data_IF_356032971511
#
_entry.id   IF_356032971511
#
_cell.length_a   1.000
_cell.length_b   1.000
_cell.length_c   1.000
_cell.angle_alpha   90.00
_cell.angle_beta   90.00
_cell.angle_gamma   90.00
#
_symmetry.space_group_name_H-M   'P 1'
#
loop_
_entity.id
_entity.type
_entity.pdbx_description
1 polymer ?
#
# COMPACT_ATOMS: atom_id res chain seq x y z
N UNK A 1 21.62 36.49 58.10
CA UNK A 1 21.61 35.39 56.88
C UNK A 1 21.08 36.03 55.90
N UNK A 2 21.31 36.46 55.05
CA UNK A 2 20.84 37.23 54.03
C UNK A 2 19.55 36.26 52.64
N UNK A 3 18.23 37.05 51.84
CA UNK A 3 18.58 37.73 51.33
C UNK A 3 16.88 37.28 51.14
N UNK A 4 15.95 39.12 51.36
CA UNK A 4 14.72 38.85 50.67
C UNK A 4 14.38 39.82 49.41
N UNK A 5 13.66 39.70 48.22
CA UNK A 5 12.36 40.45 47.90
C UNK A 5 13.41 41.72 46.60
N UNK A 6 12.67 41.30 45.25
CA UNK A 6 11.76 41.85 44.59
C UNK A 6 11.96 43.43 44.19
N UNK A 7 12.34 43.33 43.08
CA UNK A 7 12.01 44.80 41.99
C UNK A 7 11.79 46.13 42.29
N UNK A 8 12.23 46.81 41.21
CA UNK A 8 11.90 48.42 41.26
C UNK A 8 12.76 49.14 39.93
N UNK A 9 12.27 49.84 39.11
CA UNK A 9 12.43 50.76 38.36
C UNK A 9 13.10 52.15 38.80
N UNK A 10 13.96 52.63 37.88
CA UNK A 10 13.68 53.66 37.55
C UNK A 10 15.15 54.36 36.97
N UNK A 11 14.82 55.39 35.56
CA UNK A 11 15.86 55.45 34.69
C UNK A 11 16.50 57.01 35.13
N UNK A 12 17.77 57.15 34.41
CA UNK A 12 18.89 58.03 34.27
C UNK A 12 19.53 58.02 33.58
N UNK A 13 19.59 58.68 31.47
CA UNK A 13 20.91 59.71 31.30
C UNK A 13 21.97 59.34 30.31
N UNK A 14 21.62 59.69 29.00
CA UNK A 14 22.65 60.39 28.23
C UNK A 14 24.14 59.33 27.79
N UNK A 15 24.72 59.48 26.24
CA UNK A 15 24.44 59.21 25.27
C UNK A 15 25.31 58.51 24.09
N UNK A 16 25.50 58.59 23.14
CA UNK A 16 26.32 57.38 21.76
C UNK A 16 27.41 57.58 21.85
N UNK A 17 28.00 56.90 20.83
CA UNK A 17 29.27 56.63 19.97
C UNK A 17 29.53 55.66 19.22
N UNK A 18 29.27 55.00 18.27
CA UNK A 18 30.40 54.22 17.42
C UNK A 18 30.36 54.18 16.78
N UNK A 19 31.76 55.28 16.06
CA UNK A 19 32.07 54.97 14.80
C UNK A 19 33.09 53.77 14.59
N UNK A 20 33.06 53.63 12.76
CA UNK A 20 34.48 52.85 12.42
C UNK A 20 34.24 51.46 12.33
N UNK A 21 34.54 50.92 11.59
CA UNK A 21 35.16 49.13 11.22
C UNK A 21 36.33 49.50 11.45
N UNK A 22 37.28 48.30 11.63
CA UNK A 22 38.20 47.65 10.83
C UNK A 22 37.86 46.35 10.30
N UNK A 23 38.63 46.08 9.23
CA UNK A 23 39.69 44.91 8.53
C UNK A 23 38.45 44.01 8.65
N UNK A 24 38.76 43.03 7.45
CA UNK A 24 38.03 41.79 6.84
C UNK A 24 39.76 41.11 7.38
N UNK A 25 39.22 39.43 7.91
CA UNK A 25 39.91 38.23 7.43
C UNK A 25 39.37 37.11 6.59
N UNK A 26 40.04 36.13 5.81
CA UNK A 26 39.36 35.54 4.86
C UNK A 26 39.00 34.45 4.80
N UNK A 27 38.09 34.18 4.60
CA UNK A 27 38.11 32.59 3.29
C UNK A 27 38.05 31.31 4.48
N UNK A 28 36.34 30.91 5.15
CA UNK A 28 36.48 29.52 5.32
C UNK A 28 35.08 29.72 4.54
N UNK A 29 35.31 28.73 3.24
CA UNK A 29 33.71 28.40 2.37
C UNK A 29 32.99 27.09 3.13
N UNK A 30 32.60 27.34 3.79
CA UNK A 30 31.15 26.18 3.97
C UNK A 30 30.19 26.41 3.22
N UNK A 31 30.07 25.49 2.37
CA UNK A 31 29.20 25.26 2.02
C UNK A 31 27.81 25.01 2.19
N UNK A 32 27.05 26.16 2.57
CA UNK A 32 25.62 25.92 2.69
C UNK A 32 25.03 24.97 2.04
N UNK A 33 24.68 23.87 2.58
CA UNK A 33 23.39 23.20 1.54
C UNK A 33 22.33 23.78 2.37
N UNK A 34 21.71 24.69 1.26
CA UNK A 34 20.92 25.15 0.68
C UNK A 34 19.49 24.34 0.92
N UNK A 35 18.56 24.85 2.07
CA UNK A 35 17.39 23.61 2.62
C UNK A 35 16.74 24.38 1.53
N UNK A 36 16.51 23.72 0.64
CA UNK A 36 15.20 23.90 -0.45
C UNK A 36 14.08 23.76 0.37
N UNK A 37 13.35 24.83 0.80
CA UNK A 37 11.90 25.34 1.42
C UNK A 37 11.21 24.38 0.16
N UNK A 38 10.40 23.38 0.51
CA UNK A 38 9.56 23.32 -0.76
C UNK A 38 8.45 24.18 -0.88
N UNK A 39 8.00 25.06 -2.30
CA UNK A 39 7.32 25.80 -2.44
C UNK A 39 5.71 25.28 -2.24
N UNK A 40 5.14 25.69 -1.34
CA UNK A 40 3.57 25.32 -1.20
C UNK A 40 2.87 25.58 -2.64
N UNK A 41 2.72 24.43 -3.05
CA UNK A 41 1.61 24.34 -4.57
C UNK A 41 2.35 23.62 -5.47
N UNK A 42 3.06 22.83 -5.12
CA UNK A 42 3.98 22.01 -6.44
C UNK A 42 3.42 20.95 -6.66
N UNK A 43 1.86 20.35 -7.04
CA UNK A 43 1.90 19.04 -6.89
C UNK A 43 2.40 18.11 -7.53
N UNK A 44 3.46 17.47 -7.37
CA UNK A 44 4.78 16.51 -7.67
C UNK A 44 4.06 15.66 -9.10
N UNK A 45 4.35 16.32 -10.14
CA UNK A 45 3.75 15.24 -11.18
C UNK A 45 4.36 13.72 -11.49
N UNK A 46 3.47 13.04 -11.55
CA UNK A 46 3.76 11.78 -11.95
C UNK A 46 3.32 10.61 -13.64
N UNK A 47 4.43 10.50 -13.61
CA UNK A 47 4.81 10.09 -15.29
C UNK A 47 3.62 9.12 -15.81
N UNK A 48 3.77 8.31 -14.67
CA UNK A 48 2.88 6.54 -14.58
C UNK A 48 2.50 6.53 -12.66
N UNK A 49 0.75 6.05 -13.02
CA UNK A 49 0.73 5.58 -11.50
C UNK A 49 0.12 4.18 -11.81
N UNK A 50 0.15 3.02 -10.93
CA UNK A 50 -0.36 1.97 -10.94
C UNK A 50 -1.38 2.06 -10.01
N UNK A 51 -2.53 1.03 -10.48
CA UNK A 51 -3.61 0.86 -9.24
C UNK A 51 -3.71 -0.76 -9.23
N UNK A 52 -3.66 -1.07 -8.14
CA UNK A 52 -3.40 -2.83 -8.32
C UNK A 52 -4.61 -3.55 -7.63
N UNK A 53 -4.95 -4.17 -7.94
CA UNK A 53 -5.81 -5.38 -7.02
C UNK A 53 -6.04 -6.62 -7.29
N UNK A 54 -6.35 -7.17 -6.58
CA UNK A 54 -5.99 -8.79 -6.14
C UNK A 54 -5.39 -9.30 -7.65
N UNK A 55 -6.41 -9.41 -8.79
CA UNK A 55 -5.94 -9.99 -10.39
C UNK A 55 -4.71 -9.81 -10.47
N UNK A 56 -4.04 -8.69 -9.80
CA UNK A 56 -2.58 -8.12 -10.43
C UNK A 56 -1.44 -9.26 -9.75
N UNK A 57 -2.11 -9.63 -8.45
CA UNK A 57 -1.16 -10.74 -7.85
C UNK A 57 -1.31 -12.43 -7.87
N UNK A 58 -2.37 -12.38 -8.99
CA UNK A 58 -3.24 -13.51 -9.06
C UNK A 58 -1.83 -13.88 -9.72
N UNK A 59 -0.69 -13.99 -10.84
CA UNK A 59 0.16 -14.08 -11.79
C UNK A 59 1.06 -14.45 -10.81
N UNK A 60 1.26 -14.17 -9.53
CA UNK A 60 2.47 -14.89 -8.68
C UNK A 60 1.64 -15.72 -8.01
N UNK A 61 0.53 -16.08 -7.43
CA UNK A 61 -0.19 -17.54 -7.07
C UNK A 61 -1.08 -17.11 -6.20
N UNK A 62 -1.21 -15.55 -5.56
CA UNK A 62 -2.05 -14.87 -4.79
C UNK A 62 -3.70 -15.29 -4.76
N UNK A 63 -4.42 -15.38 -3.86
CA UNK A 63 -5.99 -15.80 -4.45
C UNK A 63 -6.15 -13.76 -4.85
N UNK A 64 -7.40 -14.45 -5.67
CA UNK A 64 -8.33 -13.44 -5.90
C UNK A 64 -9.45 -13.51 -5.18
N UNK A 65 -10.41 -12.15 -5.19
CA UNK A 65 -11.24 -12.18 -4.61
C UNK A 65 -12.29 -13.22 -3.60
N UNK A 66 -12.60 -14.61 -4.63
CA UNK A 66 -13.30 -15.04 -4.62
C UNK A 66 -12.62 -16.23 -3.81
N UNK A 67 -11.57 -16.95 -4.23
CA UNK A 67 -10.47 -17.60 -3.23
C UNK A 67 -10.34 -17.10 -2.07
N UNK A 68 -10.08 -15.62 -2.04
CA UNK A 68 -9.70 -14.77 -0.61
C UNK A 68 -10.58 -15.44 0.32
N UNK A 69 -11.97 -14.97 0.15
CA UNK A 69 -13.50 -15.39 0.83
C UNK A 69 -13.49 -16.24 1.18
N UNK A 70 -13.24 -17.62 -0.21
CA UNK A 70 -13.15 -19.00 0.56
C UNK A 70 -12.02 -19.35 1.96
N UNK A 71 -11.06 -18.94 1.60
CA UNK A 71 -9.51 -19.24 3.04
C UNK A 71 -10.09 -18.98 4.12
N UNK A 72 -10.74 -17.33 4.04
CA UNK A 72 -11.25 -16.60 5.20
C UNK A 72 -12.11 -17.51 5.89
N UNK A 73 -13.30 -17.92 5.22
CA UNK A 73 -14.45 -18.86 5.54
C UNK A 73 -13.88 -19.78 6.30
N UNK A 74 -12.91 -20.72 5.71
CA UNK A 74 -12.12 -21.88 6.39
C UNK A 74 -11.32 -21.76 7.47
N UNK A 75 -10.30 -20.43 7.44
CA UNK A 75 -9.72 -19.82 8.63
C UNK A 75 -10.33 -20.02 9.68
N UNK A 76 -11.55 -19.27 9.55
CA UNK A 76 -12.65 -18.77 10.83
C UNK A 76 -13.52 -19.65 10.95
N UNK A 77 -14.05 -20.88 10.57
CA UNK A 77 -14.56 -22.19 10.84
C UNK A 77 -14.01 -22.92 12.47
N UNK A 78 -13.74 -21.92 13.13
CA UNK A 78 -13.32 -22.17 14.73
C UNK A 78 -14.49 -23.14 15.36
N UNK A 79 -14.13 -24.29 15.29
CA UNK A 79 -15.25 -24.93 16.19
C UNK A 79 -14.40 -26.22 17.52
N UNK A 80 -15.24 -25.73 18.61
CA UNK A 80 -14.70 -26.80 19.78
C UNK A 80 -15.42 -27.91 20.11
N UNK A 81 -14.49 -29.08 20.85
CA UNK A 81 -14.85 -30.09 20.93
C UNK A 81 -14.31 -30.54 22.29
N UNK A 82 -15.31 -30.50 23.52
CA UNK A 82 -14.62 -31.33 24.88
C UNK A 82 -13.28 -30.28 25.43
N UNK A 83 -14.15 -28.78 25.27
CA UNK A 83 -12.35 -27.87 25.12
C UNK A 83 -11.22 -27.63 24.45
N UNK A 84 -11.31 -29.28 23.35
CA UNK A 84 -10.19 -28.48 22.63
C UNK A 84 -10.73 -28.03 21.18
N UNK A 85 -9.74 -26.97 20.44
CA UNK A 85 -10.07 -26.86 19.06
C UNK A 85 -10.01 -27.66 18.05
N UNK A 86 -11.13 -27.91 17.37
CA UNK A 86 -10.88 -29.13 15.86
C UNK A 86 -10.76 -28.58 14.43
N UNK A 87 -11.43 -27.46 14.50
CA UNK A 87 -11.30 -27.25 12.77
C UNK A 87 -11.13 -25.39 13.23
N UNK A 88 -10.54 -25.20 11.64
CA UNK A 88 -10.29 -23.49 11.67
C UNK A 88 -9.04 -23.06 12.16
N UNK A 89 -7.95 -22.15 11.93
CA UNK A 89 -6.72 -21.78 12.04
C UNK A 89 -6.32 -21.77 13.69
N UNK A 90 -5.44 -22.33 14.33
CA UNK A 90 -5.49 -22.30 15.79
C UNK A 90 -4.91 -21.67 16.30
N UNK A 91 -3.92 -20.70 15.44
CA UNK A 91 -3.14 -19.53 15.52
C UNK A 91 -3.95 -18.35 15.95
N UNK A 92 -5.10 -18.51 15.02
CA UNK A 92 -6.57 -17.38 15.54
C UNK A 92 -7.17 -17.57 16.54
N UNK A 93 -7.24 -18.99 16.93
CA UNK A 93 -7.83 -19.37 17.99
C UNK A 93 -7.10 -18.93 19.35
N UNK A 94 -5.88 -19.05 19.14
CA UNK A 94 -4.16 -18.21 20.32
C UNK A 94 -4.49 -16.86 20.26
N UNK A 95 -4.83 -16.01 19.50
CA UNK A 95 -4.91 -14.63 19.25
C UNK A 95 -6.28 -14.28 19.58
N UNK A 96 -7.56 -15.11 20.01
CA UNK A 96 -8.40 -14.77 20.69
C UNK A 96 -8.37 -15.07 21.65
N UNK A 97 -7.27 -15.84 22.10
CA UNK A 97 -7.11 -16.12 23.87
C UNK A 97 -6.55 -15.17 24.17
N UNK A 98 -5.72 -14.60 23.31
CA UNK A 98 -4.85 -13.45 24.22
C UNK A 98 -5.66 -12.09 24.18
N UNK A 99 -6.52 -11.70 23.17
CA UNK A 99 -7.13 -10.43 23.25
C UNK A 99 -8.16 -10.74 24.32
N UNK A 100 -8.82 -11.94 24.99
CA UNK A 100 -9.57 -11.95 25.78
C UNK A 100 -9.24 -11.37 27.08
N UNK A 101 -7.68 -11.94 27.22
CA UNK A 101 -7.45 -11.71 28.48
C UNK A 101 -6.41 -11.07 28.74
N UNK A 102 -6.15 -9.46 27.96
CA UNK A 102 -5.78 -8.37 27.92
C UNK A 102 -6.85 -7.35 28.90
N UNK A 103 -5.97 -6.75 29.47
CA UNK A 103 -6.13 -5.82 30.70
C UNK A 103 -7.48 -4.67 30.34
N UNK A 104 -7.71 -4.28 28.67
CA UNK A 104 -8.28 -3.26 28.49
C UNK A 104 -9.43 -4.06 27.67
N UNK A 105 -9.86 -5.37 27.83
CA UNK A 105 -11.55 -5.80 27.56
C UNK A 105 -11.74 -5.54 26.49
N UNK A 106 -11.15 -5.01 25.47
CA UNK A 106 -12.12 -4.64 24.16
C UNK A 106 -12.88 -5.45 23.55
N UNK A 107 -12.08 -6.88 23.53
CA UNK A 107 -12.92 -8.42 23.35
C UNK A 107 -13.08 -9.42 24.37
N UNK A 108 -13.46 -8.91 25.51
CA UNK A 108 -13.70 -9.59 26.70
C UNK A 108 -14.31 -10.41 26.50
N UNK A 109 -14.95 -11.15 25.85
CA UNK A 109 -15.65 -12.92 25.95
C UNK A 109 -14.81 -13.23 24.29
N UNK A 110 -14.51 -14.52 24.27
CA UNK A 110 -14.29 -15.59 23.30
C UNK A 110 -15.67 -15.67 23.00
N UNK A 111 -16.35 -16.18 23.26
CA UNK A 111 -17.99 -16.47 22.51
C UNK A 111 -18.24 -15.37 21.60
N UNK A 112 -18.08 -14.02 21.89
CA UNK A 112 -18.43 -13.17 20.73
C UNK A 112 -17.34 -12.99 19.39
N UNK A 113 -16.37 -13.40 19.68
CA UNK A 113 -15.70 -13.51 18.77
C UNK A 113 -15.85 -14.86 17.83
N UNK A 114 -16.33 -16.05 18.65
CA UNK A 114 -16.28 -17.30 18.06
C UNK A 114 -17.71 -17.07 16.83
N UNK A 115 -18.56 -15.99 17.45
CA UNK A 115 -20.25 -15.93 17.01
C UNK A 115 -19.82 -15.06 16.07
N UNK A 116 -19.20 -13.71 15.78
CA UNK A 116 -18.22 -13.24 14.69
C UNK A 116 -17.69 -14.04 13.83
N UNK A 117 -17.08 -14.75 13.99
CA UNK A 117 -16.05 -15.60 12.93
C UNK A 117 -17.31 -16.35 12.35
N UNK A 118 -18.39 -17.27 12.78
CA UNK A 118 -19.18 -17.88 12.13
C UNK A 118 -20.23 -16.80 11.51
N UNK A 119 -20.46 -15.52 12.16
CA UNK A 119 -21.45 -15.00 10.91
C UNK A 119 -20.29 -14.74 9.51
N UNK A 120 -19.36 -14.35 9.52
CA UNK A 120 -17.91 -14.03 8.68
C UNK A 120 -18.16 -14.82 7.40
N UNK A 121 -17.99 -16.69 8.15
CA UNK A 121 -17.83 -18.07 7.53
C UNK A 121 -19.08 -18.12 7.38
N UNK A 122 -20.33 -17.90 7.30
CA UNK A 122 -21.38 -18.30 6.71
C UNK A 122 -22.27 -17.32 5.62
N UNK A 123 -21.20 -15.70 5.83
CA UNK A 123 -21.87 -15.32 4.55
C UNK A 123 -20.71 -14.64 3.93
N UNK A 124 -19.21 -14.98 4.38
CA UNK A 124 -18.40 -15.54 3.05
C UNK A 124 -18.54 -15.94 1.21
N UNK A 125 -19.49 -17.00 1.33
CA UNK A 125 -20.21 -18.27 -0.14
C UNK A 125 -21.19 -15.89 -0.89
N UNK A 126 -22.10 -15.69 0.02
CA UNK A 126 -22.81 -14.54 -0.72
C UNK A 126 -21.93 -12.80 -0.66
N UNK A 127 -20.91 -12.97 0.24
CA UNK A 127 -20.57 -11.17 0.04
C UNK A 127 -19.46 -11.11 -1.13
N UNK A 128 -19.93 -9.92 -1.57
CA UNK A 128 -19.00 -9.20 -2.64
C UNK A 128 -17.32 -9.49 -2.22
N UNK A 129 -16.86 -9.00 -1.30
CA UNK A 129 -15.36 -9.10 -0.37
C UNK A 129 -15.70 -9.24 0.80
N UNK A 130 -14.75 -9.54 1.36
CA UNK A 130 -14.58 -9.44 2.94
C UNK A 130 -14.89 -8.19 3.21
N UNK A 131 -13.74 -6.78 2.82
CA UNK A 131 -13.97 -5.49 3.12
C UNK A 131 -15.77 -5.07 3.19
N UNK A 132 -16.33 -5.09 2.17
CA UNK A 132 -17.36 -4.83 2.25
C UNK A 132 -18.52 -5.48 2.95
N UNK A 133 -18.44 -7.09 3.42
CA UNK A 133 -19.08 -7.36 4.68
C UNK A 133 -18.56 -6.76 5.85
N UNK A 134 -17.32 -6.33 5.72
CA UNK A 134 -16.95 -5.41 7.52
C UNK A 134 -17.50 -4.01 7.03
N UNK A 135 -17.30 -3.45 6.21
CA UNK A 135 -18.21 -2.27 6.04
C UNK A 135 -19.44 -2.05 6.35
N UNK A 136 -20.05 -3.33 5.64
CA UNK A 136 -21.68 -3.41 6.12
C UNK A 136 -22.24 -4.09 7.26
N UNK A 137 -20.85 -3.92 8.32
CA UNK A 137 -21.07 -4.81 9.87
C UNK A 137 -20.13 -3.36 10.53
N UNK A 138 -19.75 -2.52 10.12
CA UNK A 138 -18.66 -1.24 10.60
C UNK A 138 -18.74 -1.32 12.23
N UNK A 139 -20.09 -1.29 12.84
CA UNK A 139 -20.49 -1.03 14.17
C UNK A 139 -20.33 -1.90 14.89
N UNK A 140 -19.89 -3.52 14.83
CA UNK A 140 -19.53 -4.69 15.29
C UNK A 140 -17.69 -4.91 15.24
N UNK A 141 -17.11 -4.10 15.98
CA UNK A 141 -15.87 -4.22 16.19
C UNK A 141 -15.24 -6.01 15.93
N UNK A 142 -16.29 -6.80 16.51
CA UNK A 142 -15.41 -8.28 16.47
C UNK A 142 -15.56 -8.58 15.29
N UNK A 143 -16.82 -8.54 14.40
CA UNK A 143 -16.27 -8.92 13.06
C UNK A 143 -14.81 -8.18 12.60
N UNK A 144 -15.14 -6.93 12.74
CA UNK A 144 -13.87 -6.32 12.16
C UNK A 144 -12.49 -6.77 12.14
N UNK A 145 -12.46 -7.23 13.69
CA UNK A 145 -11.13 -7.80 14.42
C UNK A 145 -11.26 -9.41 14.32
N UNK A 146 -11.98 -10.03 14.08
CA UNK A 146 -11.90 -11.79 13.55
C UNK A 146 -11.27 -11.26 11.99
N UNK A 147 -12.47 -10.73 11.12
CA UNK A 147 -12.17 -10.13 9.30
C UNK A 147 -10.43 -10.23 9.38
N UNK A 148 -10.37 -8.58 9.88
CA UNK A 148 -8.41 -8.42 10.06
C UNK A 148 -7.71 -9.47 10.37
N UNK A 149 -7.72 -10.85 11.50
CA UNK A 149 -6.72 -11.31 11.50
C UNK A 149 -6.58 -12.96 10.10
N UNK A 150 -8.41 -12.83 9.56
CA UNK A 150 -8.33 -13.95 8.40
C UNK A 150 -7.41 -13.44 7.53
N UNK A 151 -7.93 -11.69 7.38
CA UNK A 151 -6.88 -11.59 5.65
C UNK A 151 -5.63 -11.78 6.24
N UNK A 152 -4.84 -11.46 7.76
CA UNK A 152 -3.73 -11.21 7.67
C UNK A 152 -2.93 -12.82 7.37
N UNK A 153 -3.57 -13.71 7.97
CA UNK A 153 -3.37 -15.07 8.02
C UNK A 153 -3.51 -15.40 6.54
N UNK A 154 -4.70 -15.42 5.92
CA UNK A 154 -4.75 -15.75 4.68
C UNK A 154 -3.82 -15.44 3.58
N UNK A 155 -2.99 -14.00 3.89
CA UNK A 155 -2.61 -13.20 3.10
C UNK A 155 -0.93 -14.27 3.20
N UNK A 156 -0.35 -13.95 4.34
CA UNK A 156 0.85 -14.53 4.42
C UNK A 156 0.96 -15.83 4.04
N UNK A 157 0.05 -16.94 4.38
CA UNK A 157 0.05 -17.83 3.99
C UNK A 157 0.09 -18.30 2.34
N UNK A 158 -0.43 -17.10 1.64
CA UNK A 158 -0.46 -17.17 0.27
C UNK A 158 0.65 -16.45 -0.20
N UNK A 159 1.27 -15.20 0.28
CA UNK A 159 2.44 -15.11 0.24
C UNK A 159 3.73 -16.47 0.27
N UNK A 160 3.39 -17.14 1.31
CA UNK A 160 4.48 -18.33 1.59
C UNK A 160 4.56 -19.77 0.70
N UNK A 161 3.45 -19.55 -0.09
CA UNK A 161 3.19 -20.56 -1.42
C UNK A 161 3.54 -19.73 -2.78
N UNK A 162 3.56 -18.51 -2.70
CA UNK A 162 3.87 -17.55 -4.37
C UNK A 162 5.31 -18.00 -4.90
N UNK A 163 5.17 -17.44 -6.30
CA UNK A 163 6.52 -17.53 -6.59
C UNK A 163 7.72 -16.59 -6.45
N UNK A 164 7.37 -15.77 -5.29
CA UNK A 164 7.97 -14.85 -4.67
C UNK A 164 8.46 -14.89 -3.51
N UNK A 165 8.35 -16.12 -3.38
CA UNK A 165 8.98 -16.94 -2.14
C UNK A 165 10.65 -17.06 -2.11
N UNK A 166 11.37 -16.28 -1.37
CA UNK A 166 12.80 -16.80 -1.17
C UNK A 166 12.93 -18.20 -0.19
N UNK A 167 13.43 -19.26 -1.12
CA UNK A 167 13.29 -20.51 -0.36
C UNK A 167 14.74 -20.20 0.43
N UNK A 168 14.18 -20.51 1.56
CA UNK A 168 15.35 -20.44 2.91
C UNK A 168 16.29 -21.61 2.40
N UNK A 169 16.71 -22.43 1.58
CA UNK A 169 18.00 -23.50 1.14
C UNK A 169 18.62 -22.41 0.17
N UNK A 170 18.21 -21.56 -0.42
CA UNK A 170 19.15 -20.20 -1.49
C UNK A 170 19.86 -19.87 -0.80
N UNK A 171 21.37 -20.27 -0.64
CA UNK A 171 22.40 -19.57 -0.04
C UNK A 171 22.64 -18.07 -0.44
N UNK A 172 22.15 -17.92 -1.54
CA UNK A 172 22.37 -16.52 -2.41
C UNK A 172 20.92 -15.14 -2.11
N UNK A 173 20.14 -15.97 -1.10
CA UNK A 173 18.65 -15.07 -0.58
C UNK A 173 18.28 -14.70 -1.65
N UNK A 174 18.26 -15.20 -2.83
CA UNK A 174 17.03 -14.39 -4.21
C UNK A 174 16.15 -15.31 -4.48
N UNK A 175 14.71 -14.46 -4.96
CA UNK A 175 13.90 -15.06 -5.97
C UNK A 175 14.42 -15.72 -6.88
N UNK A 176 13.19 -16.65 -6.97
CA UNK A 176 13.86 -17.33 -8.90
C UNK A 176 12.88 -16.53 -9.56
N UNK A 177 13.85 -15.57 -10.88
CA UNK A 177 13.32 -14.49 -11.50
C UNK A 177 12.30 -15.30 -12.67
N UNK A 178 13.14 -16.50 -12.93
CA UNK A 178 12.74 -17.75 -14.16
C UNK A 178 11.46 -17.88 -13.76
N UNK A 179 10.68 -17.97 -12.31
CA UNK A 179 9.20 -18.16 -12.14
C UNK A 179 8.31 -17.59 -12.38
N UNK A 180 8.81 -16.27 -12.65
CA UNK A 180 7.63 -15.01 -12.55
C UNK A 180 8.08 -14.40 -14.03
N UNK A 181 9.18 -14.63 -14.87
CA UNK A 181 9.24 -13.82 -15.91
C UNK A 181 8.31 -13.83 -16.78
N UNK A 182 6.81 -14.74 -16.67
CA UNK A 182 5.56 -14.23 -17.54
C UNK A 182 4.71 -13.25 -16.88
N UNK A 183 5.39 -12.70 -16.05
CA UNK A 183 4.37 -12.04 -15.16
C UNK A 183 4.44 -10.32 -15.75
N UNK A 184 3.52 -9.38 -15.17
CA UNK A 184 3.64 -8.08 -15.14
C UNK A 184 4.79 -7.01 -14.32
N UNK A 185 5.07 -8.60 -13.47
CA UNK A 185 6.02 -7.88 -12.41
C UNK A 185 7.44 -7.45 -13.44
N UNK A 186 7.92 -8.37 -14.10
CA UNK A 186 8.90 -8.18 -15.19
C UNK A 186 8.92 -7.77 -15.91
N UNK A 187 7.47 -7.03 -16.71
CA UNK A 187 7.03 -6.49 -17.90
C UNK A 187 7.16 -5.04 -17.54
N UNK A 188 6.63 -4.63 -15.86
CA UNK A 188 6.60 -3.44 -15.76
C UNK A 188 8.14 -2.86 -14.87
N UNK A 189 8.79 -3.95 -15.21
CA UNK A 189 10.43 -3.85 -14.31
C UNK A 189 11.33 -3.55 -15.61
N UNK A 190 10.92 -4.26 -16.69
CA UNK A 190 11.67 -3.75 -17.99
C UNK A 190 10.84 -2.29 -18.38
N UNK A 191 9.59 -1.77 -18.35
CA UNK A 191 9.48 -0.33 -18.84
C UNK A 191 9.96 0.33 -17.95
N UNK A 192 10.02 0.01 -16.46
CA UNK A 192 10.58 1.25 -15.40
C UNK A 192 12.68 1.47 -15.97
N UNK A 193 12.95 0.06 -16.00
CA UNK A 193 14.52 0.09 -16.56
C UNK A 193 15.21 0.86 -17.60
N UNK A 194 14.05 1.02 -18.79
CA UNK A 194 14.09 1.37 -19.99
C UNK A 194 14.84 2.51 -20.62
N UNK A 195 16.35 2.48 -21.36
CA UNK A 195 16.94 3.08 -21.21
C UNK A 195 17.66 3.78 -20.06
N UNK A 196 17.50 3.63 -18.63
CA UNK A 196 17.79 3.52 -17.35
C UNK A 196 19.51 3.16 -16.68
N UNK A 197 19.71 4.31 -17.01
CA UNK A 197 21.24 4.36 -15.84
C UNK A 197 20.87 3.80 -14.32
N UNK A 198 22.18 3.30 -13.52
CA UNK A 198 22.11 3.15 -11.92
C UNK A 198 21.90 4.62 -11.63
N UNK A 199 22.58 5.52 -12.29
CA UNK A 199 22.66 7.04 -11.57
C UNK A 199 20.68 7.71 -11.50
N UNK A 200 20.21 7.36 -12.83
CA UNK A 200 18.73 8.12 -13.18
C UNK A 200 17.46 7.37 -12.51
N UNK A 201 17.75 5.72 -11.37
CA UNK A 201 16.77 5.24 -11.11
C UNK A 201 16.40 6.21 -9.85
N UNK A 202 16.84 7.01 -9.15
CA UNK A 202 16.60 7.81 -8.07
C UNK A 202 14.84 8.70 -9.12
N UNK A 203 15.63 9.56 -9.79
CA UNK A 203 14.38 10.33 -10.76
C UNK A 203 13.77 9.45 -11.12
N UNK A 204 13.92 8.10 -11.53
CA UNK A 204 12.69 7.31 -12.44
C UNK A 204 11.90 6.52 -11.58
N UNK A 205 12.28 6.62 -10.27
CA UNK A 205 11.24 6.09 -8.97
C UNK A 205 10.32 7.14 -8.50
N UNK A 206 10.98 8.34 -8.31
CA UNK A 206 9.85 9.89 -8.04
C UNK A 206 8.91 10.04 -9.12
N UNK A 207 9.18 9.60 -9.96
CA UNK A 207 8.24 9.34 -11.23
C UNK A 207 6.51 8.84 -11.49
N UNK A 208 7.13 7.53 -10.27
CA UNK A 208 6.12 6.71 -10.96
C UNK A 208 5.20 6.68 -9.48
N UNK A 209 4.00 6.01 -9.01
CA UNK A 209 3.51 6.26 -7.71
C UNK A 209 2.26 4.62 -8.14
N UNK A 210 2.10 4.17 -6.76
CA UNK A 210 1.43 3.17 -6.95
C UNK A 210 0.68 2.76 -5.68
N UNK A 211 -0.60 2.72 -6.00
CA UNK A 211 -1.74 2.71 -4.87
C UNK A 211 -2.13 0.94 -5.29
N UNK A 212 -1.82 0.31 -4.07
CA UNK A 212 -2.58 -0.88 -3.97
C UNK A 212 -3.72 -1.38 -2.79
N UNK A 213 -4.19 -1.62 -3.53
CA UNK A 213 -5.64 -2.22 -3.11
C UNK A 213 -5.60 -3.48 -2.51
N UNK A 214 -4.37 -4.25 -2.20
CA UNK A 214 -4.03 -5.75 -2.27
C UNK A 214 -2.77 -5.70 -0.59
N UNK A 215 -3.69 -6.53 0.00
CA UNK A 215 -3.62 -6.51 1.47
C UNK A 215 -1.23 -6.94 1.56
N UNK A 216 -1.18 -7.48 0.34
CA UNK A 216 0.13 -8.57 0.18
C UNK A 216 1.07 -7.35 -0.31
N UNK A 217 2.30 -8.06 0.00
CA UNK A 217 3.78 -7.28 -0.07
C UNK A 217 4.57 -7.22 -1.72
N UNK A 218 3.60 -8.23 -2.68
CA UNK A 218 4.37 -8.76 -3.76
C UNK A 218 5.27 -8.04 -4.63
N UNK A 219 4.33 -6.67 -4.39
CA UNK A 219 5.27 -5.47 -5.63
C UNK A 219 6.38 -4.98 -4.76
N UNK A 220 6.49 -4.70 -3.66
CA UNK A 220 7.61 -4.15 -3.04
C UNK A 220 8.72 -5.13 -3.04
N UNK A 221 8.49 -6.33 -2.23
CA UNK A 221 9.16 -7.57 -2.06
C UNK A 221 9.70 -7.76 -3.85
N UNK A 222 9.17 -8.06 -5.14
CA UNK A 222 9.44 -8.27 -6.19
C UNK A 222 11.03 -7.45 -6.76
N UNK A 223 10.71 -5.45 -6.14
CA UNK A 223 11.15 -5.04 -6.71
C UNK A 223 12.94 -4.70 -5.73
N UNK A 224 12.29 -4.80 -4.74
CA UNK A 224 13.62 -5.06 -3.87
C UNK A 224 14.38 -6.07 -4.49
N UNK A 225 14.23 -6.93 -4.39
CA UNK A 225 14.98 -8.24 -5.36
C UNK A 225 15.53 -7.81 -6.90
N UNK A 226 14.61 -7.29 -7.40
CA UNK A 226 14.91 -7.12 -9.18
C UNK A 226 15.97 -6.11 -9.16
N UNK A 227 15.91 -4.81 -8.62
CA UNK A 227 16.96 -3.90 -7.97
C UNK A 227 18.34 -4.76 -7.97
N UNK A 228 18.66 -5.06 -7.25
CA UNK A 228 19.61 -5.77 -6.37
C UNK A 228 20.32 -6.42 -7.60
N UNK A 229 19.26 -7.36 -8.54
CA UNK A 229 19.65 -8.40 -9.07
C UNK A 229 20.17 -7.70 -10.32
N UNK A 230 19.29 -6.83 -11.12
CA UNK A 230 19.48 -6.02 -12.28
C UNK A 230 20.83 -4.77 -12.14
N UNK A 231 20.93 -4.82 -11.27
CA UNK A 231 21.68 -3.45 -11.12
C UNK A 231 23.12 -3.75 -10.20
N UNK A 232 23.21 -4.97 -9.45
CA UNK A 232 24.48 -5.43 -8.99
C UNK A 232 24.34 -4.30 -7.69
N UNK A 233 23.23 -3.73 -6.64
CA UNK A 233 23.25 -2.66 -5.71
C UNK A 233 22.94 -3.91 -4.44
N UNK A 234 23.77 -2.89 -3.42
CA UNK A 234 23.22 -3.73 -1.91
C UNK A 234 21.90 -3.43 -1.90
N UNK A 235 21.39 -4.55 -0.48
CA UNK A 235 20.36 -4.65 0.05
C UNK A 235 19.94 -3.57 0.38
N UNK A 236 21.03 -1.98 1.52
CA UNK A 236 20.69 -1.07 1.87
C UNK A 236 20.30 -0.23 0.20
N UNK A 237 21.00 -0.23 -0.33
CA UNK A 237 20.61 1.07 -1.48
C UNK A 237 19.51 0.35 -2.03
N UNK A 238 19.49 -0.77 -2.25
CA UNK A 238 18.00 -0.81 -2.81
C UNK A 238 16.82 -0.66 -1.93
N UNK A 239 16.68 -0.64 -0.56
CA UNK A 239 15.84 -0.15 0.28
C UNK A 239 15.28 1.16 0.27
N UNK A 240 16.61 2.38 -0.02
CA UNK A 240 17.09 3.57 -0.05
C UNK A 240 16.18 4.41 -1.07
N UNK A 241 16.89 3.42 -2.46
CA UNK A 241 15.44 3.78 -3.75
C UNK A 241 13.98 3.69 -3.37
N UNK A 242 13.77 2.20 -3.30
CA UNK A 242 12.84 1.82 -2.92
C UNK A 242 11.99 2.71 -2.02
N UNK A 243 12.20 3.37 -0.92
CA UNK A 243 12.07 4.50 -0.46
C UNK A 243 11.61 5.55 -0.85
N UNK A 244 12.01 5.98 -2.40
CA UNK A 244 11.79 6.92 -3.04
C UNK A 244 10.24 7.24 -3.99
N UNK A 245 10.26 5.96 -4.39
CA UNK A 245 8.43 5.19 -4.43
C UNK A 245 7.99 5.48 -3.90
N UNK A 246 6.49 5.93 -4.32
CA UNK A 246 5.37 6.66 -3.74
C UNK A 246 4.45 5.21 -3.55
N UNK A 247 4.65 4.67 -2.59
CA UNK A 247 3.31 3.46 -2.62
C UNK A 247 2.64 3.71 -1.63
N UNK A 248 1.06 3.67 -1.89
CA UNK A 248 -0.19 3.48 -0.85
C UNK A 248 -0.67 2.67 -0.91
N UNK A 249 -1.06 2.23 0.21
CA UNK A 249 -2.14 0.97 0.44
C UNK A 249 -3.22 1.38 1.64
N UNK A 250 -4.12 2.08 0.77
CA UNK A 250 -5.82 2.81 1.48
C UNK A 250 -6.43 1.41 2.50
N UNK A 251 -6.19 0.29 2.61
CA UNK A 251 -6.89 -0.16 3.56
C UNK A 251 -5.72 -1.02 4.68
N UNK A 252 -4.19 -0.47 4.08
CA UNK A 252 -3.13 -1.41 5.05
C UNK A 252 -2.06 -2.55 4.05
N UNK A 253 -1.43 -3.24 4.75
CA UNK A 253 -0.88 -4.64 4.60
C UNK A 253 -0.31 -5.08 5.46
N UNK A 254 0.17 -6.41 4.65
CA UNK A 254 -0.05 -7.38 6.01
C UNK A 254 1.60 -7.23 6.68
N UNK A 255 1.67 -6.00 6.94
CA UNK A 255 3.24 -5.60 8.01
C UNK A 255 4.04 -5.34 7.38
N UNK A 256 4.76 -4.45 7.42
CA UNK A 256 6.10 -3.84 6.88
C UNK A 256 7.34 -5.23 6.64
N UNK A 257 7.70 -5.15 5.68
CA UNK A 257 9.32 -6.39 5.31
C UNK A 257 10.19 -5.79 6.29
N UNK A 258 11.41 -6.67 6.34
CA UNK A 258 12.34 -6.62 7.07
C UNK A 258 13.15 -5.71 6.41
N UNK A 259 12.95 -4.99 5.00
CA UNK A 259 14.21 -4.17 4.46
C UNK A 259 14.00 -2.79 4.63
N UNK A 260 12.32 -2.38 5.32
CA UNK A 260 11.39 -1.49 4.93
C UNK A 260 12.49 -0.60 6.54
N UNK A 261 13.29 -1.29 7.54
CA UNK A 261 13.90 -0.82 8.73
C UNK A 261 12.53 -0.20 9.62
N UNK A 262 11.66 -0.47 9.85
CA UNK A 262 10.25 -0.50 10.96
C UNK A 262 10.26 -1.41 11.70
N UNK A 263 9.91 -0.97 12.54
CA UNK A 263 9.54 -2.01 14.07
C UNK A 263 8.28 -2.83 13.96
N UNK A 264 8.28 -4.22 13.74
CA UNK A 264 7.30 -4.77 13.98
C UNK A 264 7.39 -5.41 12.53
N UNK A 265 8.26 -5.74 11.70
CA UNK A 265 8.69 -6.09 10.63
C UNK A 265 8.01 -7.90 10.66
N UNK A 266 7.77 -8.36 9.58
CA UNK A 266 7.15 -9.66 9.50
C UNK A 266 7.68 -10.40 7.96
N UNK A 267 8.68 -11.22 7.90
CA UNK A 267 9.36 -11.22 6.68
C UNK A 267 8.09 -11.99 5.25
N UNK A 268 8.30 -11.85 4.57
CA UNK A 268 7.47 -12.15 3.23
C UNK A 268 6.96 -13.71 3.56
N UNK A 269 5.72 -14.09 3.17
CA UNK A 269 5.48 -15.78 3.62
C UNK A 269 5.96 -16.44 4.79
N UNK A 270 5.92 -15.39 6.13
CA UNK A 270 6.43 -16.12 7.63
C UNK A 270 4.99 -16.10 8.11
N UNK A 271 4.89 -17.57 8.81
CA UNK A 271 4.15 -18.01 9.97
C UNK A 271 4.41 -16.79 11.59
N UNK A 272 3.44 -15.90 11.29
CA UNK A 272 3.59 -15.00 12.96
C UNK A 272 3.35 -15.91 14.03
N UNK A 273 3.43 -15.42 15.26
CA UNK A 273 2.80 -15.84 16.22
C UNK A 273 1.84 -15.26 16.50
N UNK A 274 1.28 -15.32 17.57
CA UNK A 274 -0.03 -15.51 17.95
C UNK A 274 -0.24 -13.65 18.30
N UNK A 275 0.57 -12.83 19.07
CA UNK A 275 1.33 -11.93 19.52
C UNK A 275 1.33 -10.61 18.18
N UNK A 276 2.40 -11.51 17.17
CA UNK A 276 2.63 -10.86 16.05
C UNK A 276 1.06 -10.76 14.90
N UNK A 277 0.28 -11.34 15.11
CA UNK A 277 -0.88 -11.74 14.08
C UNK A 277 -1.58 -10.55 14.95
N UNK A 278 -1.93 -10.17 16.13
CA UNK A 278 -2.59 -9.50 16.50
C UNK A 278 -2.01 -7.84 16.24
N UNK A 279 -0.90 -7.55 16.28
CA UNK A 279 -0.10 -6.54 16.03
C UNK A 279 -0.18 -6.09 14.18
N UNK A 280 -0.06 -6.87 14.14
CA UNK A 280 -0.09 -7.06 12.39
C UNK A 280 -1.42 -6.50 11.89
N UNK A 281 -2.62 -7.28 12.25
CA UNK A 281 -4.07 -7.17 11.79
C UNK A 281 -4.39 -5.39 12.55
N UNK A 282 -4.01 -5.07 13.67
CA UNK A 282 -4.29 -3.84 14.02
C UNK A 282 -4.02 -2.65 12.56
N UNK A 283 -2.95 -3.24 11.73
CA UNK A 283 -2.40 -2.01 10.84
C UNK A 283 -3.07 -1.70 9.85
N UNK A 284 -3.90 -3.42 9.91
CA UNK A 284 -5.48 -3.16 8.42
C UNK A 284 -6.35 -2.41 8.61
N UNK A 285 -6.90 -1.25 7.74
CA UNK A 285 -7.87 -0.35 7.58
C UNK A 285 -9.15 -0.80 7.00
N UNK A 286 -10.17 -0.89 7.80
CA UNK A 286 -11.56 -0.90 7.38
C UNK A 286 -11.71 0.44 6.25
N UNK A 287 -12.83 -0.35 5.29
CA UNK A 287 -13.27 1.40 4.52
C UNK A 287 -13.65 2.61 5.60
N UNK A 288 -14.27 2.64 6.43
CA UNK A 288 -14.40 3.68 7.40
C UNK A 288 -13.09 4.21 7.32
N UNK A 289 -12.31 3.59 8.24
CA UNK A 289 -10.65 4.12 8.82
C UNK A 289 -9.90 4.78 7.74
N UNK A 290 -10.51 4.20 6.72
CA UNK A 290 -9.16 4.41 5.17
C UNK A 290 -10.02 5.53 4.55
N UNK A 291 -10.92 5.98 4.51
CA UNK A 291 -12.03 6.74 4.17
C UNK A 291 -12.00 8.67 5.03
N UNK A 292 -11.38 7.82 6.20
CA UNK A 292 -11.17 9.08 6.81
C UNK A 292 -10.51 10.51 6.51
N UNK A 293 -11.16 11.86 6.22
CA UNK A 293 -10.20 12.65 5.55
C UNK A 293 -9.46 13.61 6.19
N UNK A 294 -9.37 13.38 7.52
CA UNK A 294 -8.39 13.30 8.61
C UNK A 294 -6.82 12.99 8.29
N UNK A 295 -6.50 11.86 7.62
CA UNK A 295 -5.74 11.18 7.04
C UNK A 295 -4.79 11.65 6.18
N UNK A 296 -3.64 11.75 5.87
CA UNK A 296 -3.04 12.39 4.97
C UNK A 296 -3.12 11.67 4.13
N UNK A 297 -2.91 10.19 3.68
CA UNK A 297 -3.26 9.37 2.78
C UNK A 297 -4.02 9.31 1.76
N UNK A 298 -5.18 9.78 2.03
CA UNK A 298 -5.97 9.81 0.67
C UNK A 298 -6.18 11.39 -0.17
N UNK A 299 -5.32 11.94 0.37
CA UNK A 299 -5.49 13.14 -0.20
C UNK A 299 -3.82 13.49 -0.88
N UNK A 300 -3.49 12.43 -0.37
CA UNK A 300 -2.17 12.24 -1.19
C UNK A 300 -2.23 11.18 -2.17
N UNK A 301 -3.41 9.82 -2.36
CA UNK A 301 -3.97 8.97 -3.41
C UNK A 301 -4.43 9.93 -4.65
N UNK A 302 -5.36 10.44 -4.18
CA UNK A 302 -5.86 11.24 -4.93
C UNK A 302 -5.06 12.58 -5.91
N UNK A 303 -4.55 13.25 -4.95
CA UNK A 303 -3.18 13.81 -5.65
C UNK A 303 -2.49 13.09 -6.87
N UNK A 304 -1.92 12.27 -6.52
CA UNK A 304 -1.38 11.29 -7.36
C UNK A 304 -1.75 10.83 -8.13
N UNK A 305 -3.11 10.57 -8.25
CA UNK A 305 -4.28 10.13 -9.30
C UNK A 305 -4.74 11.39 -10.42
N UNK A 306 -5.11 12.15 -9.89
CA UNK A 306 -4.84 13.27 -10.74
C UNK A 306 -3.55 14.30 -11.53
N UNK A 307 -2.32 13.88 -11.01
CA UNK A 307 -1.36 14.40 -11.27
C UNK A 307 -0.75 13.21 -12.52
N UNK A 308 -1.34 11.94 -12.38
CA UNK A 308 -0.95 11.27 -13.22
C UNK A 308 -0.73 11.42 -14.58
N UNK A 309 0.34 11.63 -15.72
CA UNK A 309 0.33 11.30 -16.94
C UNK A 309 -0.30 9.65 -17.85
N UNK A 310 -0.34 8.80 -16.99
CA UNK A 310 -0.57 7.72 -17.21
C UNK A 310 -1.34 6.89 -16.01
N UNK A 311 -2.73 6.23 -16.39
CA UNK A 311 -2.57 5.40 -15.38
C UNK A 311 -3.29 4.12 -15.60
N UNK A 312 -2.44 3.22 -15.13
CA UNK A 312 -2.97 1.84 -15.61
C UNK A 312 -3.32 1.16 -14.05
N UNK A 313 -4.66 0.37 -14.32
CA UNK A 313 -5.59 -0.41 -13.08
C UNK A 313 -5.11 -1.87 -13.78
N UNK A 314 -4.54 -2.71 -12.90
CA UNK A 314 -4.10 -4.22 -12.89
C UNK A 314 -4.74 -4.37 -11.74
N UNK A 315 -5.72 -5.88 -12.96
CA UNK A 315 -6.19 -6.76 -11.68
C UNK A 315 -7.53 -6.03 -10.79
N UNK A 316 -7.56 -5.05 -11.03
CA UNK A 316 -8.72 -3.89 -10.47
C UNK A 316 -10.00 -4.82 -10.35
N UNK A 317 -11.13 -4.72 -9.67
CA UNK A 317 -12.44 -5.14 -9.16
C UNK A 317 -13.32 -3.64 -9.83
N UNK A 318 -12.99 -2.30 -10.02
CA UNK A 318 -14.04 -1.79 -9.88
C UNK A 318 -14.87 -1.33 -9.07
N UNK A 319 -14.46 -1.77 -7.66
CA UNK A 319 -15.64 -1.38 -7.02
C UNK A 319 -16.10 0.27 -6.61
N UNK A 320 -17.05 0.29 -6.40
CA UNK A 320 -17.76 2.18 -6.10
C UNK A 320 -16.56 2.62 -5.36
N UNK A 321 -16.86 1.82 -3.89
CA UNK A 321 -15.89 2.32 -2.54
C UNK A 321 -14.92 2.48 -3.26
N UNK A 322 -13.76 1.67 -3.71
CA UNK A 322 -12.55 2.13 -4.59
C UNK A 322 -12.51 3.25 -4.93
N UNK A 323 -13.50 3.39 -6.05
CA UNK A 323 -13.48 4.44 -7.26
C UNK A 323 -13.70 5.84 -6.32
N UNK A 324 -14.51 5.89 -5.71
CA UNK A 324 -14.67 6.87 -4.55
C UNK A 324 -13.91 7.26 -3.65
N UNK A 325 -12.69 6.15 -3.62
CA UNK A 325 -11.43 6.47 -2.70
C UNK A 325 -10.42 7.49 -3.99
N UNK A 326 -10.49 6.63 -5.25
CA UNK A 326 -9.35 7.39 -5.81
C UNK A 326 -9.94 8.77 -6.39
N UNK A 327 -11.10 9.02 -6.50
CA UNK A 327 -11.48 10.20 -7.10
C UNK A 327 -12.72 10.90 -6.67
N UNK A 328 -12.43 12.28 -6.54
CA UNK A 328 -13.46 13.42 -5.55
C UNK A 328 -14.80 13.08 -6.48
N UNK A 329 -15.70 13.48 -5.69
CA UNK A 329 -16.81 13.26 -6.44
C UNK A 329 -17.51 14.93 -6.87
N UNK A 330 -16.78 15.68 -7.30
CA UNK A 330 -16.75 16.91 -7.07
C UNK A 330 -16.83 17.55 -8.71
N UNK A 331 -17.75 17.98 -9.53
CA UNK A 331 -17.40 17.84 -10.71
C UNK A 331 -16.79 19.30 -11.39
N UNK A 332 -16.02 19.73 -10.44
CA UNK A 332 -15.27 21.26 -11.01
C UNK A 332 -13.87 21.20 -9.99
N UNK A 333 -13.31 20.48 -10.98
CA UNK A 333 -11.81 20.51 -10.63
C UNK A 333 -10.99 20.59 -11.87
N UNK A 334 -9.90 20.86 -12.20
CA UNK A 334 -9.15 21.08 -13.61
C UNK A 334 -8.93 20.07 -13.97
N UNK A 335 -9.21 19.73 -15.90
CA UNK A 335 -8.95 18.84 -16.75
C UNK A 335 -7.39 17.87 -16.24
N UNK A 336 -7.73 16.49 -15.81
CA UNK A 336 -6.60 15.99 -15.51
C UNK A 336 -5.73 16.02 -16.70
N UNK A 337 -3.98 15.87 -16.11
CA UNK A 337 -3.28 15.68 -16.80
C UNK A 337 -2.90 14.68 -17.61
N UNK A 338 -3.89 13.13 -17.43
CA UNK A 338 -3.97 12.23 -17.65
C UNK A 338 -3.88 12.05 -19.25
N UNK A 339 -3.20 11.71 -19.61
CA UNK A 339 -2.94 11.42 -21.98
C UNK A 339 -3.92 10.11 -21.78
N UNK A 340 -3.27 9.33 -20.82
CA UNK A 340 -3.97 7.54 -21.42
C UNK A 340 -4.40 6.79 -20.16
N UNK A 341 -5.30 6.26 -20.53
CA UNK A 341 -5.83 4.49 -18.94
C UNK A 341 -5.79 3.62 -19.96
N UNK A 342 -4.96 2.53 -18.96
CA UNK A 342 -4.81 1.12 -19.20
C UNK A 342 -5.26 0.31 -18.26
N UNK A 343 -6.56 -0.88 -18.69
CA UNK A 343 -7.49 -1.18 -17.60
C UNK A 343 -7.78 -2.51 -18.23
N UNK A 344 -7.05 -3.63 -17.05
CA UNK A 344 -7.87 -5.39 -17.28
C UNK A 344 -8.86 -5.17 -16.51
N UNK A 345 -9.67 -5.35 -17.30
CA UNK A 345 -10.92 -6.34 -16.64
C UNK A 345 -11.52 -7.69 -17.77
N UNK A 346 -10.61 -8.47 -16.88
CA UNK A 346 -10.40 -10.06 -17.14
C UNK A 346 -11.53 -10.84 -17.28
N UNK A 347 -12.20 -11.37 -18.13
CA UNK A 347 -13.27 -12.13 -17.50
C UNK A 347 -14.81 -11.36 -17.32
N UNK A 348 -14.82 -10.30 -17.30
CA UNK A 348 -16.24 -9.16 -17.37
C UNK A 348 -16.55 -9.32 -18.65
N UNK A 349 -17.92 -9.24 -18.61
CA UNK A 349 -18.82 -8.64 -20.05
C UNK A 349 -18.32 -7.21 -20.56
N UNK A 350 -18.78 -7.47 -22.05
CA UNK A 350 -18.70 -6.28 -22.92
C UNK A 350 -19.38 -5.16 -22.61
N UNK A 351 -20.67 -5.20 -21.42
CA UNK A 351 -21.22 -4.16 -21.07
C UNK A 351 -20.88 -3.62 -19.88
N UNK A 352 -20.25 -4.45 -18.99
CA UNK A 352 -19.49 -4.20 -17.84
C UNK A 352 -18.22 -3.26 -18.07
N UNK A 353 -17.62 -3.82 -19.40
CA UNK A 353 -16.58 -3.12 -19.91
C UNK A 353 -16.66 -2.20 -20.45
N UNK A 354 -17.71 -1.74 -21.08
CA UNK A 354 -18.09 -0.10 -21.50
C UNK A 354 -18.68 0.67 -20.53
N UNK A 355 -19.26 0.38 -19.36
CA UNK A 355 -19.84 1.03 -18.53
C UNK A 355 -18.35 1.43 -17.53
N UNK A 356 -17.51 0.23 -17.33
CA UNK A 356 -15.98 0.94 -16.28
C UNK A 356 -15.02 1.94 -17.45
N UNK A 357 -15.38 1.75 -18.71
CA UNK A 357 -14.89 2.71 -19.45
C UNK A 357 -15.39 4.05 -19.70
N UNK A 358 -16.45 4.40 -19.64
CA UNK A 358 -17.58 5.46 -19.39
C UNK A 358 -17.39 6.03 -17.99
N UNK A 359 -17.34 5.27 -16.95
CA UNK A 359 -16.77 5.50 -15.91
C UNK A 359 -15.33 6.41 -15.80
N UNK A 360 -14.65 5.77 -16.29
CA UNK A 360 -13.09 6.19 -15.93
C UNK A 360 -12.84 7.52 -17.20
N UNK A 361 -13.87 7.56 -18.16
CA UNK A 361 -13.95 8.67 -18.68
C UNK A 361 -14.43 9.75 -18.09
N UNK A 362 -15.53 10.02 -17.50
CA UNK A 362 -16.43 10.32 -16.35
C UNK A 362 -15.13 10.98 -15.30
N UNK A 363 -14.57 10.06 -14.88
CA UNK A 363 -13.62 10.69 -13.34
C UNK A 363 -12.15 11.06 -13.98
N UNK A 364 -12.00 10.52 -15.00
CA UNK A 364 -10.07 11.47 -15.24
C UNK A 364 -10.33 12.07 -16.80
N UNK A 365 -11.60 12.53 -17.23
CA UNK A 365 -11.42 13.95 -18.10
C UNK A 365 -11.03 12.95 -19.57
N UNK A 366 -10.53 11.77 -19.22
CA UNK A 366 -9.91 11.33 -20.65
C UNK A 366 -10.49 10.95 -21.70
N UNK A 367 -10.30 11.19 -22.85
CA UNK A 367 -10.93 11.12 -24.04
C UNK A 367 -11.45 9.46 -24.14
N UNK A 368 -12.59 9.19 -24.93
CA UNK A 368 -12.45 7.59 -24.85
C UNK A 368 -11.90 6.65 -25.29
N UNK A 369 -11.16 7.04 -26.63
CA UNK A 369 -10.47 6.84 -27.93
C UNK A 369 -8.65 6.19 -26.70
N UNK A 370 -8.51 7.20 -25.55
CA UNK A 370 -7.53 6.99 -24.79
C UNK A 370 -7.77 6.14 -23.92
N UNK A 371 -8.96 5.61 -23.33
CA UNK A 371 -9.33 4.67 -22.44
C UNK A 371 -9.09 3.69 -22.70
N UNK A 372 -8.16 2.49 -22.62
CA UNK A 372 -8.48 1.45 -22.87
C UNK A 372 -8.59 0.33 -21.74
N UNK A 373 -9.16 -0.32 -22.09
CA UNK A 373 -10.52 -1.72 -20.88
C UNK A 373 -9.89 -2.76 -21.55
N UNK A 374 -9.31 -3.76 -21.40
CA UNK A 374 -9.28 -4.88 -21.78
C UNK A 374 -9.77 -6.20 -21.10
N UNK A 375 -10.98 -6.58 -21.43
CA UNK A 375 -11.73 -7.74 -21.05
C UNK A 375 -11.09 -9.34 -21.21
N UNK A 376 -9.90 -9.24 -22.08
CA UNK A 376 -9.34 -10.90 -22.43
C UNK A 376 -7.78 -10.95 -22.48
N UNK A 377 -7.47 -9.90 -21.88
CA UNK A 377 -5.82 -9.89 -21.32
C UNK A 377 -5.94 -10.13 -19.84
N UNK A 378 -4.53 -10.75 -19.59
CA UNK A 378 -4.03 -10.95 -17.80
C UNK A 378 -3.28 -9.37 -18.09
N UNK A 379 -2.62 -8.93 -17.10
CA UNK A 379 -1.77 -8.11 -16.46
C UNK A 379 -0.45 -8.12 -16.75
N UNK A 380 0.11 -9.44 -17.50
CA UNK A 380 1.09 -9.29 -18.40
C UNK A 380 1.15 -8.80 -20.17
N UNK A 381 -0.04 -9.71 -20.28
CA UNK A 381 -0.16 -9.25 -21.80
C UNK A 381 -0.90 -7.79 -21.81
N UNK A 382 -1.45 -7.29 -21.21
CA UNK A 382 -1.60 -5.62 -21.08
C UNK A 382 -0.45 -4.74 -21.33
N UNK A 383 0.66 -5.17 -20.96
CA UNK A 383 2.34 -4.38 -20.88
C UNK A 383 2.24 -4.66 -22.14
N UNK A 384 2.35 -6.21 -22.44
CA UNK A 384 3.38 -6.36 -23.56
C UNK A 384 2.26 -5.28 -25.07
N UNK A 385 0.62 -5.45 -25.29
CA UNK A 385 -0.27 -5.27 -25.92
C UNK A 385 -0.14 -3.47 -26.14
N UNK A 386 0.23 -3.02 -24.79
CA UNK A 386 0.19 -0.81 -24.73
C UNK A 386 1.74 -0.69 -24.68
N UNK A 387 2.90 -2.00 -24.41
CA UNK A 387 4.42 -1.06 -24.24
C UNK A 387 4.81 0.24 -24.56
N UNK A 388 4.63 0.52 -25.92
CA UNK A 388 4.76 1.79 -26.00
C UNK A 388 3.96 2.85 -25.91
N UNK A 389 2.70 2.73 -25.55
CA UNK A 389 1.82 3.73 -24.43
C UNK A 389 2.09 4.24 -23.36
N UNK A 390 2.79 3.21 -22.99
CA UNK A 390 2.78 3.30 -21.92
C UNK A 390 4.62 3.43 -21.28
N UNK A 391 5.32 3.77 -22.27
CA UNK A 391 6.56 4.38 -21.82
C UNK A 391 7.04 5.18 -21.06
N UNK A 392 7.18 5.31 -19.93
CA UNK A 392 8.39 6.67 -19.17
C UNK A 392 9.42 7.22 -19.80
N UNK A 393 9.66 7.27 -21.05
CA UNK A 393 10.34 7.96 -21.93
C UNK A 393 9.90 8.12 -23.25
#
# INVERSE_FOLDING_TARGET
>A
MHQQLTIGCTATDFPPLRGSKPAREPGVGHSECQRIHPREGAMHMKSLVLVLGAGASKEVNLPVGGELKQRIAELLDIRFHAGSQRSGDHLIGEAFRLATAAPNEEHGDINLLLHASGMIRDAMPQAKSIDNFINVHRTNKDIAFCGKLAIVRSILQAEAKSNLLVDSSNIHNKINFVAIKNTWFTEFFQLLTENCQRDDLRLRLQQVAVVSFNYDRCFEHYLYFALQNYFGISAEEAADLLALLEVHHPYGKVGELPWMHQSGAVKFGAIPNAEQLLSVSKQLRTFAEGTDPSTSDIESIRAAVLGAQRLIFLGFAFHRLNLELLFLNTGSEPRARTESVFATALGLSYSDIDHIRLELVAKTGVLHDKTNVQGNLTCASLFHEYKRGMSLT
#
